data_IF_902421750520
#
_entry.id   IF_902421750520
#
_cell.length_a   1.000
_cell.length_b   1.000
_cell.length_c   1.000
_cell.angle_alpha   90.00
_cell.angle_beta   90.00
_cell.angle_gamma   90.00
#
_symmetry.space_group_name_H-M   'P 1'
#
loop_
_entity.id
_entity.type
_entity.pdbx_description
1 polymer ?
#
# COMPACT_ATOMS: atom_id res chain seq x y z
N UNK A 1 -9.82 -33.13 6.98
CA UNK A 1 -10.78 -33.71 5.77
C UNK A 1 -11.54 -33.02 4.55
N UNK A 2 -12.48 -31.95 5.31
CA UNK A 2 -13.06 -31.11 4.61
C UNK A 2 -11.44 -29.95 4.08
N UNK A 3 -10.82 -29.23 4.54
CA UNK A 3 -9.76 -28.39 4.02
C UNK A 3 -9.36 -29.43 3.00
N UNK A 4 -8.87 -30.82 2.93
CA UNK A 4 -8.09 -31.87 2.22
C UNK A 4 -8.39 -31.67 0.71
N UNK A 5 -10.10 -31.72 0.99
CA UNK A 5 -11.06 -31.53 -0.18
C UNK A 5 -10.95 -30.37 -1.31
N UNK A 6 -11.32 -29.27 -0.13
CA UNK A 6 -11.02 -28.14 -0.64
C UNK A 6 -9.84 -28.10 -1.58
N UNK A 7 -8.77 -28.53 -1.15
CA UNK A 7 -7.48 -28.48 -1.42
C UNK A 7 -6.94 -29.05 -2.86
N UNK A 8 -7.87 -30.29 -3.17
CA UNK A 8 -7.94 -31.29 -4.51
C UNK A 8 -8.30 -30.37 -5.32
N UNK A 9 -9.66 -29.89 -4.88
CA UNK A 9 -10.50 -28.98 -5.68
C UNK A 9 -9.75 -27.87 -6.05
N UNK A 10 -9.39 -27.31 -5.56
CA UNK A 10 -8.75 -26.04 -5.92
C UNK A 10 -7.68 -25.71 -7.38
N UNK A 11 -6.89 -27.07 -6.73
CA UNK A 11 -6.01 -27.67 -7.73
C UNK A 11 -5.97 -27.93 -9.27
N UNK A 12 -7.33 -28.88 -9.26
CA UNK A 12 -8.20 -29.05 -10.71
C UNK A 12 -8.68 -27.83 -11.22
N UNK A 13 -8.95 -27.28 -10.38
CA UNK A 13 -9.45 -25.76 -11.33
C UNK A 13 -8.20 -25.09 -11.41
N UNK A 14 -7.10 -24.97 -10.88
CA UNK A 14 -6.31 -24.05 -11.15
C UNK A 14 -5.32 -24.73 -12.75
N UNK A 15 -5.57 -26.36 -12.61
CA UNK A 15 -4.70 -26.99 -13.69
C UNK A 15 -6.04 -26.87 -15.45
N UNK A 16 -7.26 -26.59 -14.67
CA UNK A 16 -8.55 -26.26 -15.97
C UNK A 16 -8.28 -24.50 -16.07
N UNK A 17 -7.46 -23.80 -15.18
CA UNK A 17 -7.79 -22.46 -16.09
C UNK A 17 -8.76 -21.61 -15.59
N UNK A 18 -9.27 -22.62 -14.52
CA UNK A 18 -10.69 -21.76 -13.53
C UNK A 18 -9.79 -21.24 -12.28
N UNK A 19 -9.12 -19.65 -12.40
CA UNK A 19 -8.22 -19.29 -11.52
C UNK A 19 -9.18 -18.65 -10.78
N UNK A 20 -9.86 -17.88 -10.78
CA UNK A 20 -11.32 -17.45 -10.05
C UNK A 20 -11.86 -18.21 -8.91
N UNK A 21 -12.48 -19.08 -9.34
CA UNK A 21 -12.63 -20.63 -8.76
C UNK A 21 -12.32 -21.03 -7.57
N UNK A 22 -10.76 -21.36 -8.31
CA UNK A 22 -9.59 -21.71 -7.43
C UNK A 22 -9.40 -21.32 -5.91
N UNK A 23 -9.51 -19.95 -6.83
CA UNK A 23 -9.11 -18.21 -5.39
C UNK A 23 -10.17 -18.66 -4.41
N UNK A 24 -11.39 -18.64 -5.07
CA UNK A 24 -12.59 -18.39 -4.43
C UNK A 24 -12.56 -20.35 -3.34
N UNK A 25 -12.29 -20.56 -3.64
CA UNK A 25 -11.95 -22.04 -2.19
C UNK A 25 -10.06 -21.78 -2.10
N UNK A 26 -9.19 -21.22 -2.15
CA UNK A 26 -8.33 -21.03 -1.10
C UNK A 26 -8.75 -19.63 -0.30
N UNK A 27 -9.68 -19.09 -0.70
CA UNK A 27 -10.15 -18.36 0.60
C UNK A 27 -10.37 -18.90 1.43
N UNK A 28 -12.00 -19.90 1.13
CA UNK A 28 -12.21 -20.45 1.77
C UNK A 28 -11.54 -21.68 3.00
N UNK A 29 -9.98 -22.19 2.72
CA UNK A 29 -9.50 -22.56 2.86
C UNK A 29 -8.75 -21.80 4.24
N UNK A 30 -8.39 -20.62 4.26
CA UNK A 30 -7.61 -19.50 4.84
C UNK A 30 -8.69 -19.17 5.83
N UNK A 31 -9.66 -19.34 5.97
CA UNK A 31 -11.19 -18.96 6.67
C UNK A 31 -11.22 -20.28 7.77
N UNK A 32 -11.07 -21.19 7.31
CA UNK A 32 -11.49 -22.51 8.04
C UNK A 32 -10.12 -22.78 8.80
N UNK A 33 -8.59 -22.38 8.58
CA UNK A 33 -7.43 -22.60 8.71
C UNK A 33 -6.77 -21.10 9.50
N UNK A 34 -7.37 -20.22 9.84
CA UNK A 34 -6.85 -18.54 10.22
C UNK A 34 -5.16 -18.73 10.62
N UNK A 35 -5.35 -19.76 11.89
CA UNK A 35 -3.97 -19.44 12.78
C UNK A 35 -2.77 -20.58 12.19
N UNK A 36 -2.94 -21.12 10.63
CA UNK A 36 -1.89 -21.74 10.28
C UNK A 36 -1.12 -21.08 8.96
N UNK A 37 -0.59 -20.27 9.53
CA UNK A 37 0.29 -19.30 8.80
C UNK A 37 0.60 -20.19 7.04
N UNK A 38 1.28 -21.44 6.99
CA UNK A 38 2.02 -21.74 6.25
C UNK A 38 0.49 -22.02 5.21
N UNK A 39 -0.97 -21.96 5.25
CA UNK A 39 -1.89 -21.47 4.22
C UNK A 39 -1.85 -20.35 3.55
N UNK A 40 -1.66 -19.39 4.38
CA UNK A 40 -1.39 -17.95 4.23
C UNK A 40 0.02 -17.86 3.12
N UNK A 41 0.77 -18.32 3.47
CA UNK A 41 2.16 -18.51 2.69
C UNK A 41 1.86 -18.73 1.52
N UNK A 42 1.32 -19.94 1.45
CA UNK A 42 1.07 -20.60 -0.08
C UNK A 42 0.47 -20.29 -0.84
N UNK A 43 -1.16 -19.68 -0.08
CA UNK A 43 -1.89 -19.23 -1.24
C UNK A 43 -1.71 -17.71 -1.53
N UNK A 44 -0.51 -16.39 -0.86
CA UNK A 44 0.16 -15.75 -1.44
C UNK A 44 0.66 -16.39 -2.41
N UNK A 45 1.92 -17.19 -2.09
CA UNK A 45 2.79 -17.82 -3.37
C UNK A 45 1.99 -18.05 -4.33
N UNK A 46 1.06 -18.83 -4.43
CA UNK A 46 0.04 -19.48 -5.59
C UNK A 46 -0.08 -17.93 -6.55
N UNK A 47 -1.09 -17.28 -5.73
CA UNK A 47 -1.33 -16.46 -6.08
C UNK A 47 -0.14 -15.32 -7.28
N UNK A 48 1.00 -15.02 -6.47
CA UNK A 48 2.12 -14.12 -6.85
C UNK A 48 2.92 -14.73 -7.66
N UNK A 49 3.15 -16.17 -7.88
CA UNK A 49 3.67 -16.78 -8.45
C UNK A 49 3.25 -18.07 -9.45
N UNK A 50 2.50 -18.71 -9.27
CA UNK A 50 1.78 -19.62 -10.30
C UNK A 50 0.63 -19.13 -11.02
N UNK A 51 -0.32 -18.16 -10.45
CA UNK A 51 -1.42 -17.99 -11.34
C UNK A 51 -1.44 -16.65 -11.89
N UNK A 52 -0.51 -15.73 -11.49
CA UNK A 52 -0.09 -14.82 -12.07
C UNK A 52 1.28 -15.08 -13.20
N UNK A 53 1.64 -16.19 -13.53
CA UNK A 53 2.31 -16.57 -14.66
C UNK A 53 1.53 -17.35 -15.77
N UNK A 54 0.94 -17.93 -14.94
CA UNK A 54 -0.27 -18.32 -15.97
C UNK A 54 -1.22 -17.53 -17.10
N UNK A 55 -0.89 -16.57 -16.54
CA UNK A 55 -1.70 -15.75 -17.77
C UNK A 55 -0.72 -14.65 -18.24
N UNK A 56 -1.00 -14.87 -19.50
CA UNK A 56 -0.03 -14.07 -20.76
C UNK A 56 0.78 -12.77 -20.00
N UNK A 57 1.79 -12.62 -20.73
CA UNK A 57 2.39 -11.55 -20.30
C UNK A 57 2.22 -10.47 -21.56
N UNK A 58 1.36 -10.73 -22.14
CA UNK A 58 0.79 -9.16 -22.97
C UNK A 58 -0.69 -8.86 -22.07
N UNK A 59 -0.88 -9.42 -21.25
CA UNK A 59 -2.12 -8.89 -19.99
C UNK A 59 -1.29 -8.39 -18.96
N UNK A 60 -0.20 -7.95 -18.57
CA UNK A 60 0.91 -7.27 -17.45
C UNK A 60 -0.78 -7.11 -16.30
N UNK A 61 -1.87 -6.22 -16.89
CA UNK A 61 -2.47 -5.54 -15.72
C UNK A 61 -3.06 -6.25 -14.28
N UNK A 62 -3.50 -7.56 -15.64
CA UNK A 62 -4.56 -8.81 -15.14
C UNK A 62 -3.12 -9.71 -14.37
N UNK A 63 -1.96 -9.69 -14.14
CA UNK A 63 -0.90 -10.56 -13.55
C UNK A 63 -0.75 -9.64 -12.52
N UNK A 64 -0.60 -8.08 -12.43
CA UNK A 64 -0.32 -7.32 -11.72
C UNK A 64 -1.38 -7.13 -10.67
N UNK A 65 -2.39 -7.76 -10.89
CA UNK A 65 -3.86 -7.83 -9.76
C UNK A 65 -3.54 -8.78 -8.94
N UNK A 66 -2.91 -10.22 -9.72
CA UNK A 66 -2.41 -11.39 -8.85
C UNK A 66 -1.57 -10.93 -7.95
N UNK A 67 0.04 -10.57 -8.69
CA UNK A 67 0.83 -10.38 -7.76
C UNK A 67 0.65 -9.45 -6.23
N UNK A 68 -0.43 -8.55 -6.81
CA UNK A 68 -1.29 -7.63 -5.51
C UNK A 68 -1.74 -8.41 -4.67
N UNK A 69 -2.64 -9.15 -5.16
CA UNK A 69 -3.58 -9.99 -4.31
C UNK A 69 -2.67 -10.77 -3.00
N UNK A 70 -1.76 -11.29 -4.04
CA UNK A 70 -0.95 -12.09 -3.01
C UNK A 70 0.25 -11.56 -1.77
N UNK A 71 0.67 -10.38 -1.76
CA UNK A 71 1.24 -9.06 -0.77
C UNK A 71 0.16 -8.89 0.22
N UNK A 72 -1.15 -8.98 -0.58
CA UNK A 72 -2.37 -7.97 0.26
C UNK A 72 -2.83 -9.15 1.24
N UNK A 73 -3.01 -10.09 0.51
CA UNK A 73 -3.28 -11.58 1.47
C UNK A 73 -2.41 -11.48 2.92
N UNK A 74 -1.22 -11.17 2.58
CA UNK A 74 -0.56 -11.41 3.75
C UNK A 74 -0.37 -10.53 4.56
N UNK A 75 -0.54 -9.27 3.96
CA UNK A 75 -0.34 -8.07 4.91
C UNK A 75 -1.56 -7.77 5.23
N UNK A 76 -2.66 -8.12 4.86
CA UNK A 76 -3.85 -6.95 5.57
C UNK A 76 -4.71 -8.76 6.13
N UNK A 77 -4.33 -9.85 5.78
CA UNK A 77 -4.95 -11.28 6.88
C UNK A 77 -4.23 -11.86 7.32
N UNK A 78 -3.33 -12.46 6.79
CA UNK A 78 -2.60 -13.55 7.42
C UNK A 78 -1.53 -12.99 8.48
N UNK A 79 -1.02 -12.12 8.37
CA UNK A 79 -0.28 -11.26 9.46
C UNK A 79 -1.10 -10.77 10.49
N UNK A 80 -1.91 -10.13 10.82
CA UNK A 80 -2.97 -9.42 11.46
C UNK A 80 -3.48 -10.76 12.42
N UNK A 81 -3.46 -12.35 11.61
CA UNK A 81 -4.08 -13.08 12.17
C UNK A 81 -2.77 -14.14 12.73
N UNK A 82 -1.46 -14.11 12.49
CA UNK A 82 -0.41 -14.71 12.73
C UNK A 82 0.78 -13.59 13.15
N UNK A 83 0.84 -12.81 13.72
CA UNK A 83 1.57 -11.26 13.99
C UNK A 83 3.05 -11.55 14.77
N UNK A 84 3.33 -12.75 14.92
CA UNK A 84 4.97 -13.43 15.05
C UNK A 84 5.42 -14.38 14.42
N UNK A 85 4.37 -14.87 12.82
CA UNK A 85 5.17 -16.08 12.08
C UNK A 85 6.17 -14.83 11.11
N UNK A 86 7.42 -15.36 11.31
CA UNK A 86 8.36 -14.90 10.75
C UNK A 86 8.11 -15.35 9.33
N UNK A 87 7.75 -16.58 8.97
CA UNK A 87 7.64 -17.11 7.40
C UNK A 87 6.19 -15.92 6.65
N UNK A 88 5.23 -15.17 7.40
CA UNK A 88 4.23 -14.59 6.33
C UNK A 88 5.50 -13.06 6.28
N UNK A 89 6.28 -12.52 7.06
CA UNK A 89 6.80 -11.31 6.93
C UNK A 89 7.81 -11.54 5.95
N UNK A 90 8.63 -13.12 6.40
CA UNK A 90 9.83 -13.10 4.64
C UNK A 90 9.00 -13.41 3.12
N UNK A 91 7.76 -14.46 3.65
CA UNK A 91 7.16 -14.42 2.17
C UNK A 91 7.08 -13.19 1.35
N UNK A 92 6.23 -12.21 2.74
CA UNK A 92 5.69 -10.73 1.85
C UNK A 92 7.05 -9.97 1.40
N UNK A 93 7.88 -9.82 2.17
CA UNK A 93 9.15 -9.35 1.84
C UNK A 93 9.57 -10.05 0.50
N UNK A 94 9.55 -10.96 0.28
CA UNK A 94 10.49 -12.07 -1.02
C UNK A 94 9.36 -11.36 -1.93
N UNK A 95 7.64 -11.43 -2.11
CA UNK A 95 6.68 -11.13 -2.88
C UNK A 95 7.62 -9.59 -3.53
N UNK A 96 7.93 -8.86 -2.29
CA UNK A 96 8.70 -7.01 -3.18
C UNK A 96 10.05 -7.48 -3.84
N UNK A 97 10.63 -8.14 -3.00
CA UNK A 97 12.03 -8.11 -3.62
C UNK A 97 11.94 -8.80 -5.04
N UNK A 98 11.74 -10.59 -4.84
CA UNK A 98 12.05 -11.32 -5.68
C UNK A 98 10.86 -10.86 -6.94
N UNK A 99 9.65 -10.92 -7.04
CA UNK A 99 8.51 -11.34 -7.63
C UNK A 99 8.70 -9.21 -8.07
N UNK A 100 8.10 -8.62 -7.85
CA UNK A 100 7.94 -6.93 -8.06
C UNK A 100 9.39 -6.42 -8.12
N UNK A 101 10.51 -6.59 -7.60
CA UNK A 101 11.84 -5.91 -7.84
C UNK A 101 13.23 -6.75 -8.88
N UNK A 102 12.33 -8.74 -8.93
CA UNK A 102 13.20 -8.97 -9.96
C UNK A 102 13.40 -8.69 -11.27
N UNK A 103 14.12 -9.22 -11.96
CA UNK A 103 13.92 -9.39 -13.51
C UNK A 103 13.58 -10.58 -14.35
N UNK A 104 13.07 -11.86 -13.96
CA UNK A 104 12.95 -13.13 -13.94
C UNK A 104 11.12 -13.33 -14.34
N UNK A 105 10.32 -12.41 -14.08
CA UNK A 105 9.19 -12.86 -14.90
C UNK A 105 9.33 -11.58 -15.88
N UNK A 106 8.51 -11.91 -16.86
CA UNK A 106 8.53 -11.02 -18.35
C UNK A 106 7.93 -9.44 -18.28
N UNK A 107 6.65 -9.72 -16.81
CA UNK A 107 5.81 -8.26 -16.62
C UNK A 107 6.90 -7.77 -15.38
N UNK A 108 7.66 -7.96 -15.02
CA UNK A 108 8.41 -7.33 -14.08
C UNK A 108 8.66 -5.52 -14.21
N UNK A 109 9.06 -5.12 -14.93
CA UNK A 109 8.85 -3.62 -15.25
C UNK A 109 7.75 -2.84 -15.12
N UNK A 110 6.16 -3.66 -15.62
CA UNK A 110 5.27 -3.02 -15.02
C UNK A 110 4.82 -3.21 -13.56
N UNK A 111 5.44 -4.35 -13.07
CA UNK A 111 5.18 -4.37 -11.64
C UNK A 111 5.55 -2.62 -10.64
N UNK A 112 6.98 -2.57 -10.78
CA UNK A 112 7.76 -1.83 -10.62
C UNK A 112 7.52 -0.07 -10.94
N UNK A 113 6.37 -0.48 -12.42
CA UNK A 113 5.93 0.74 -12.73
C UNK A 113 4.89 1.10 -12.01
N UNK A 114 4.16 0.31 -11.49
CA UNK A 114 2.94 -0.19 -10.56
C UNK A 114 3.11 0.33 -9.16
N UNK A 115 4.14 -0.26 -8.62
CA UNK A 115 4.17 0.72 -7.37
C UNK A 115 4.63 1.63 -7.23
N UNK A 116 5.58 2.26 -8.18
CA UNK A 116 6.29 3.46 -7.99
C UNK A 116 5.30 4.32 -8.77
N UNK A 117 4.09 4.34 -9.04
CA UNK A 117 2.76 5.32 -9.29
C UNK A 117 1.75 5.05 -8.37
N UNK A 118 1.90 4.50 -7.61
CA UNK A 118 1.16 4.40 -6.26
C UNK A 118 2.00 4.75 -4.80
N UNK A 119 3.12 4.74 -5.03
CA UNK A 119 4.04 5.59 -3.98
C UNK A 119 4.24 6.69 -4.16
N UNK A 120 4.31 7.17 -5.45
CA UNK A 120 4.79 8.40 -6.34
C UNK A 120 4.00 9.81 -5.60
N UNK A 121 2.70 9.84 -5.43
CA UNK A 121 1.89 11.02 -4.51
C UNK A 121 2.10 10.75 -3.43
N UNK A 122 2.32 10.04 -2.73
CA UNK A 122 2.45 9.76 -1.52
C UNK A 122 3.89 10.32 -0.42
N UNK A 123 4.79 9.94 -1.32
CA UNK A 123 6.18 10.01 -0.98
C UNK A 123 7.18 11.24 -1.96
N UNK A 124 6.80 10.79 -3.17
CA UNK A 124 7.42 11.71 -3.87
C UNK A 124 9.26 11.77 -3.70
N UNK A 125 10.06 12.69 -4.48
CA UNK A 125 11.06 12.85 -3.97
C UNK A 125 10.87 13.57 -2.15
N UNK A 126 11.20 12.66 -1.48
CA UNK A 126 10.80 13.45 0.29
C UNK A 126 12.86 13.67 0.64
N UNK A 127 12.54 14.02 1.41
CA UNK A 127 13.55 13.67 2.50
C UNK A 127 13.17 13.52 4.12
N UNK A 128 14.46 12.90 4.59
CA UNK A 128 14.02 12.96 5.78
C UNK A 128 13.49 13.72 7.26
N UNK A 129 13.39 14.83 6.41
CA UNK A 129 12.44 15.96 7.53
C UNK A 129 11.56 15.78 6.88
N UNK A 130 10.52 15.46 6.05
CA UNK A 130 9.21 15.02 5.13
C UNK A 130 8.61 14.00 6.11
N UNK A 131 9.69 12.96 6.21
CA UNK A 131 9.14 11.43 6.87
C UNK A 131 9.48 11.67 8.36
N UNK A 132 9.92 13.06 8.67
CA UNK A 132 9.40 13.31 10.17
C UNK A 132 8.35 13.85 10.47
N UNK A 133 8.00 15.10 9.38
CA UNK A 133 6.56 15.25 9.44
C UNK A 133 5.14 14.29 9.52
N UNK A 134 5.55 13.05 8.06
CA UNK A 134 4.92 12.00 8.32
C UNK A 134 4.44 11.27 9.28
N UNK A 135 5.57 11.26 10.25
CA UNK A 135 5.48 9.93 11.75
C UNK A 135 4.65 11.06 12.73
N UNK A 136 5.27 12.60 12.79
CA UNK A 136 4.51 13.07 13.28
C UNK A 136 3.42 13.37 13.58
N UNK A 137 2.49 13.36 11.83
CA UNK A 137 0.95 13.47 11.82
C UNK A 137 0.23 12.75 12.91
N UNK A 138 -1.16 13.05 12.59
CA UNK A 138 -1.80 12.09 13.71
C UNK A 138 -2.10 10.87 12.47
N UNK A 139 -2.24 9.95 13.50
CA UNK A 139 -2.55 8.65 13.10
C UNK A 139 -4.14 8.25 12.97
N UNK A 140 -5.02 9.23 13.50
CA UNK A 140 -6.39 8.87 13.34
C UNK A 140 -6.77 10.65 12.94
N UNK A 141 -8.34 10.38 11.84
CA UNK A 141 -8.85 11.03 11.73
C UNK A 141 -9.73 11.79 12.78
N UNK A 142 -10.13 11.19 13.73
CA UNK A 142 -11.02 11.50 14.99
C UNK A 142 -9.55 13.35 15.57
N UNK A 143 -8.79 13.01 15.52
CA UNK A 143 -7.48 13.90 16.06
C UNK A 143 -7.48 15.15 14.99
N UNK A 144 -7.47 15.20 13.64
CA UNK A 144 -7.28 15.87 12.41
C UNK A 144 -8.41 16.60 12.48
N UNK A 145 -9.67 16.20 12.42
CA UNK A 145 -10.89 16.63 12.47
C UNK A 145 -11.17 17.88 13.61
N UNK A 146 -10.58 17.76 14.82
CA UNK A 146 -10.31 18.72 15.77
C UNK A 146 -9.48 20.23 16.05
N UNK A 147 -8.75 19.41 14.73
CA UNK A 147 -7.90 20.48 14.14
C UNK A 147 -8.55 22.05 14.11
N UNK A 148 -8.20 23.11 14.63
CA UNK A 148 -9.23 24.49 14.49
C UNK A 148 -8.41 25.01 13.07
N UNK A 149 -7.28 24.70 12.84
CA UNK A 149 -6.75 25.07 11.71
C UNK A 149 -7.27 24.44 10.56
N UNK A 150 -7.17 23.06 10.49
CA UNK A 150 -7.63 22.29 9.09
C UNK A 150 -9.37 21.82 9.56
N UNK A 151 -10.02 22.08 10.48
CA UNK A 151 -11.43 22.37 9.89
C UNK A 151 -12.23 22.93 9.03
N UNK A 152 -11.50 24.17 8.72
CA UNK A 152 -12.21 25.10 7.60
C UNK A 152 -12.33 24.56 6.31
N UNK A 153 -11.12 23.99 6.00
CA UNK A 153 -10.58 22.84 4.92
C UNK A 153 -11.78 22.11 4.78
N UNK A 154 -11.78 20.94 5.57
CA UNK A 154 -13.07 19.89 5.34
C UNK A 154 -14.38 20.22 5.16
N UNK A 155 -14.29 21.32 6.12
CA UNK A 155 -15.58 21.83 5.69
C UNK A 155 -16.21 21.97 4.16
N UNK A 156 -15.18 22.96 3.62
CA UNK A 156 -15.59 23.55 3.00
C UNK A 156 -15.39 22.57 1.95
N UNK A 157 -14.64 21.20 1.67
CA UNK A 157 -14.85 20.27 0.59
C UNK A 157 -16.04 19.46 1.06
N UNK A 158 -16.61 19.08 2.14
CA UNK A 158 -17.77 18.80 2.21
C UNK A 158 -18.91 19.42 1.81
N UNK A 159 -18.74 20.56 1.56
CA UNK A 159 -19.64 21.82 1.00
C UNK A 159 -19.89 21.70 -0.63
N UNK A 160 -18.55 21.64 -0.79
CA UNK A 160 -18.01 21.56 -2.25
C UNK A 160 -18.79 20.26 -3.41
N UNK A 161 -18.19 19.69 -2.86
CA UNK A 161 -18.56 17.67 -3.33
C UNK A 161 -18.83 16.93 -2.46
N UNK A 162 -20.35 16.42 -2.82
CA UNK A 162 -21.07 15.14 -1.89
C UNK A 162 -20.29 13.78 -1.80
N UNK A 163 -18.95 13.19 -2.54
CA UNK A 163 -18.23 12.76 -2.62
C UNK A 163 -17.22 12.69 -0.78
N UNK A 164 -17.37 13.94 -0.40
CA UNK A 164 -16.52 14.29 0.84
C UNK A 164 -17.31 14.31 2.14
N UNK A 165 -18.58 13.60 2.18
CA UNK A 165 -19.77 13.49 3.37
C UNK A 165 -19.06 12.32 4.26
N UNK A 166 -18.64 11.16 3.53
CA UNK A 166 -18.42 9.95 4.22
C UNK A 166 -17.03 9.83 4.18
N UNK A 167 -16.87 10.13 5.83
CA UNK A 167 -15.58 10.24 6.48
C UNK A 167 -14.36 9.00 6.10
N UNK A 168 -14.99 7.86 6.54
CA UNK A 168 -14.05 6.57 5.67
C UNK A 168 -13.74 6.99 4.50
N UNK A 169 -14.09 7.39 3.35
CA UNK A 169 -13.69 7.53 2.22
C UNK A 169 -13.10 8.94 2.38
N UNK A 170 -13.45 9.79 2.86
CA UNK A 170 -12.39 11.27 3.17
C UNK A 170 -10.80 11.55 2.16
N UNK A 171 -10.33 10.70 3.02
CA UNK A 171 -8.90 10.97 2.50
C UNK A 171 -8.42 10.27 1.57
N UNK A 172 -9.58 8.86 0.89
CA UNK A 172 -8.80 8.74 -0.09
C UNK A 172 -9.77 9.65 -1.37
N UNK A 173 -10.35 9.95 -0.78
CA UNK A 173 -11.27 11.22 -1.91
C UNK A 173 -10.32 11.93 -2.60
N UNK A 174 -9.92 12.93 -1.24
CA UNK A 174 -8.96 13.92 -0.98
C UNK A 174 -7.43 13.84 -1.99
N UNK A 175 -7.25 12.27 -1.75
CA UNK A 175 -5.78 12.12 -2.26
C UNK A 175 -6.11 11.71 -3.99
N UNK A 176 -7.17 11.57 -4.38
CA UNK A 176 -7.69 11.22 -5.84
C UNK A 176 -7.89 12.58 -6.31
N UNK A 177 -8.17 13.48 -5.48
CA UNK A 177 -9.33 15.15 -5.73
C UNK A 177 -7.42 15.83 -6.39
N UNK A 178 -6.49 15.52 -5.60
CA UNK A 178 -5.29 15.98 -5.74
C UNK A 178 -4.22 15.15 -7.01
N UNK A 179 -4.70 14.68 -7.70
CA UNK A 179 -4.22 13.52 -8.73
C UNK A 179 -5.10 13.73 -9.76
N UNK A 180 -6.49 13.87 -9.87
CA UNK A 180 -7.40 13.60 -10.92
C UNK A 180 -8.50 14.52 -10.50
N UNK A 181 -8.71 15.91 -10.73
CA UNK A 181 -9.51 16.36 -10.13
C UNK A 181 -11.06 16.70 -11.27
N UNK A 182 -10.68 16.57 -11.99
CA UNK A 182 -11.71 16.04 -13.21
C UNK A 182 -12.98 14.92 -12.68
N UNK A 183 -12.45 13.94 -11.56
CA UNK A 183 -13.27 13.15 -11.23
C UNK A 183 -14.06 13.50 -10.38
N UNK A 184 -14.01 15.29 -10.16
CA UNK A 184 -14.83 15.50 -8.93
C UNK A 184 -15.50 16.81 -8.91
N UNK A 185 -16.26 17.36 -8.56
CA UNK A 185 -17.02 18.79 -8.99
C UNK A 185 -16.02 19.98 -8.60
N UNK A 186 -15.90 20.93 -10.02
CA UNK A 186 -15.24 22.17 -10.08
C UNK A 186 -14.95 22.87 -8.86
N UNK A 187 -15.98 22.84 -7.85
CA UNK A 187 -15.89 23.93 -6.94
C UNK A 187 -15.09 22.89 -5.97
N UNK A 188 -14.82 21.32 -5.85
CA UNK A 188 -14.01 20.72 -4.88
C UNK A 188 -12.31 21.13 -5.15
N UNK A 189 -11.90 21.35 -6.28
CA UNK A 189 -10.65 21.72 -6.50
C UNK A 189 -10.51 23.48 -6.39
N UNK A 190 -11.74 24.06 -6.62
CA UNK A 190 -11.47 25.60 -6.29
C UNK A 190 -11.21 26.19 -4.80
N UNK A 191 -11.76 24.98 -4.40
CA UNK A 191 -11.28 25.23 -2.59
C UNK A 191 -9.98 24.87 -2.19
N UNK A 192 -9.48 23.99 -2.67
CA UNK A 192 -7.62 23.69 -2.75
C UNK A 192 -6.98 25.09 -3.17
N UNK A 193 -7.06 25.45 -4.53
CA UNK A 193 -6.69 26.55 -5.15
C UNK A 193 -6.52 27.67 -4.05
N UNK A 194 -8.43 28.08 -3.30
CA UNK A 194 -8.11 29.26 -2.48
C UNK A 194 -7.42 28.64 -1.00
N UNK A 195 -7.61 27.60 -0.88
CA UNK A 195 -6.41 27.70 0.88
C UNK A 195 -4.85 27.17 0.34
N UNK A 196 -4.66 27.21 -1.04
CA UNK A 196 -3.36 27.62 -1.53
C UNK A 196 -2.77 28.75 -0.63
N UNK A 197 -3.96 29.87 -1.35
CA UNK A 197 -3.63 30.94 -0.75
C UNK A 197 -3.75 31.80 0.45
N UNK A 198 -5.25 31.10 0.79
CA UNK A 198 -5.67 31.72 2.29
C UNK A 198 -5.66 31.15 3.29
N UNK A 199 -4.67 29.60 3.15
CA UNK A 199 -4.69 28.36 4.52
C UNK A 199 -3.54 27.07 3.93
N UNK A 200 -2.48 28.10 3.74
CA UNK A 200 -1.28 27.40 3.19
C UNK A 200 -0.85 26.42 4.03
N UNK A 201 -0.74 26.50 5.28
CA UNK A 201 -0.44 25.71 6.62
C UNK A 201 -1.43 25.04 6.57
N UNK A 202 -2.52 25.04 6.51
CA UNK A 202 -3.73 24.26 7.19
C UNK A 202 -4.02 22.68 5.58
N UNK A 203 -3.74 24.06 4.59
CA UNK A 203 -3.52 22.84 3.35
C UNK A 203 -2.45 21.72 3.44
N UNK A 204 -1.12 22.08 3.84
CA UNK A 204 0.34 21.25 3.89
C UNK A 204 0.42 20.41 5.34
N UNK A 205 -0.27 21.23 6.01
CA UNK A 205 -0.88 19.70 7.08
C UNK A 205 -1.47 18.75 6.48
N UNK A 206 -3.08 19.27 6.22
CA UNK A 206 -3.91 18.24 5.65
C UNK A 206 -3.04 17.41 5.03
N UNK A 207 -2.50 17.50 4.03
CA UNK A 207 -1.18 17.07 2.75
C UNK A 207 -0.79 16.06 3.29
N UNK A 208 0.08 16.32 4.39
CA UNK A 208 0.66 15.74 5.52
C UNK A 208 0.24 14.13 6.37
N UNK A 209 -1.19 14.85 6.69
CA UNK A 209 -2.03 14.23 7.53
C UNK A 209 -2.77 12.41 6.39
N UNK A 210 -3.31 13.26 5.08
CA UNK A 210 -3.97 12.08 4.71
C UNK A 210 -2.71 11.23 3.59
N UNK A 211 -1.32 11.65 3.57
CA UNK A 211 -0.38 10.90 3.00
C UNK A 211 -0.17 9.75 4.30
N UNK A 212 0.21 10.26 5.42
CA UNK A 212 0.41 9.35 6.28
C UNK A 212 -0.32 8.44 6.55
N UNK A 213 -2.17 8.83 7.16
CA UNK A 213 -2.86 8.01 6.88
C UNK A 213 -3.34 7.27 6.18
N UNK A 214 -2.93 7.31 4.35
CA UNK A 214 -3.17 6.50 3.43
C UNK A 214 -1.74 5.57 3.33
N UNK A 215 -0.49 6.10 4.32
CA UNK A 215 0.52 5.02 4.13
C UNK A 215 0.45 3.65 5.55
N UNK A 216 -0.33 4.23 6.14
CA UNK A 216 -0.43 3.05 7.62
C UNK A 216 -1.89 2.37 7.15
N UNK A 217 -2.93 3.00 6.76
CA UNK A 217 -4.36 2.41 6.81
C UNK A 217 -4.29 1.65 5.34
N UNK A 218 -3.83 1.83 4.41
CA UNK A 218 -3.34 0.85 3.11
C UNK A 218 -2.00 0.31 2.52
N UNK A 219 -1.10 0.80 3.20
CA UNK A 219 0.14 0.27 2.75
C UNK A 219 1.21 -0.32 3.84
N UNK A 220 0.12 -0.45 5.11
CA UNK A 220 0.45 -1.52 6.25
C UNK A 220 1.74 -0.45 6.57
N UNK A 221 2.20 0.80 6.02
CA UNK A 221 3.96 1.55 6.40
C UNK A 221 3.87 2.33 7.70
N UNK A 222 4.58 2.57 8.24
CA UNK A 222 4.48 3.27 9.54
C UNK A 222 5.65 4.32 9.73
N UNK A 223 5.26 5.61 9.04
CA UNK A 223 6.00 6.39 8.68
C UNK A 223 7.56 6.95 9.79
N UNK A 224 7.24 6.35 11.12
CA UNK A 224 8.56 6.27 11.88
C UNK A 224 9.17 5.45 11.85
N UNK A 225 8.67 3.98 11.59
CA UNK A 225 9.61 2.84 11.05
C UNK A 225 10.78 3.34 9.34
N UNK A 226 9.82 4.05 8.71
CA UNK A 226 9.92 4.11 7.65
C UNK A 226 11.24 5.33 7.71
N UNK A 227 11.11 6.40 8.79
CA UNK A 227 12.09 7.00 8.81
C UNK A 227 13.31 6.65 9.59
N UNK A 228 13.24 5.56 10.34
CA UNK A 228 14.32 4.81 11.31
C UNK A 228 14.99 4.01 10.11
N UNK A 229 14.50 3.56 9.08
CA UNK A 229 14.95 2.86 8.25
C UNK A 229 15.56 3.81 7.06
N UNK A 230 15.33 4.81 6.90
CA UNK A 230 15.99 5.82 5.83
C UNK A 230 17.17 6.09 6.64
N UNK A 231 17.23 6.48 7.96
CA UNK A 231 18.52 6.86 8.74
C UNK A 231 19.64 5.49 8.43
N UNK A 232 19.20 4.63 8.88
CA UNK A 232 19.91 3.04 8.51
C UNK A 232 20.13 2.44 7.49
N UNK A 233 19.69 2.57 6.46
CA UNK A 233 19.64 2.23 5.13
C UNK A 233 19.69 2.96 4.19
N UNK A 234 19.37 4.13 4.45
CA UNK A 234 19.26 4.87 3.03
C UNK A 234 20.80 5.06 2.97
N UNK A 235 20.86 5.89 1.38
CA UNK A 235 22.17 5.92 0.66
C UNK A 235 23.17 7.14 1.57
N UNK A 236 24.70 6.95 1.52
CA UNK A 236 24.84 7.70 2.51
C UNK A 236 25.48 9.52 1.36
N UNK A 237 25.04 10.81 2.10
CA UNK A 237 25.42 12.13 1.84
C UNK A 237 26.86 11.91 1.41
N UNK A 238 27.36 12.00 0.02
CA UNK A 238 28.51 12.40 -0.31
C UNK A 238 29.05 13.38 0.50
N UNK A 239 28.89 14.12 0.94
CA UNK A 239 29.56 15.73 1.79
C UNK A 239 29.68 15.69 2.95
N UNK A 240 28.86 13.99 3.89
CA UNK A 240 28.87 13.79 5.13
C UNK A 240 28.13 12.56 5.36
N UNK A 241 29.19 11.78 5.62
CA UNK A 241 29.81 10.01 6.23
C UNK A 241 28.30 9.82 6.91
N UNK A 242 27.74 10.49 7.89
CA UNK A 242 27.04 10.57 9.24
C UNK A 242 25.74 10.65 8.42
N UNK A 243 25.54 11.63 7.63
CA UNK A 243 24.23 11.73 7.27
C UNK A 243 23.86 10.61 6.02
N UNK A 244 22.70 10.47 6.19
CA UNK A 244 21.93 9.31 5.01
C UNK A 244 20.55 10.17 4.46
N UNK A 245 20.60 9.82 3.09
CA UNK A 245 19.49 10.34 2.56
C UNK A 245 18.23 9.20 2.79
N UNK A 246 17.34 9.43 2.32
CA UNK A 246 15.76 8.52 2.63
C UNK A 246 15.55 7.55 1.39
N UNK A 247 15.25 6.10 1.94
CA UNK A 247 15.48 5.06 1.01
C UNK A 247 14.15 5.53 -0.25
N UNK A 248 14.42 5.14 -1.22
CA UNK A 248 13.71 5.40 -2.28
C UNK A 248 12.32 4.23 -1.98
N UNK A 249 11.54 4.59 -1.50
CA UNK A 249 10.07 4.07 -1.10
C UNK A 249 9.11 3.60 -2.55
N UNK A 250 9.41 3.93 -3.72
CA UNK A 250 8.98 3.49 -5.37
C UNK A 250 9.67 2.58 -5.43
N UNK A 251 10.79 2.46 -4.76
CA UNK A 251 11.54 1.28 -4.95
C UNK A 251 10.99 -0.20 -4.42
N UNK A 252 10.80 -1.39 -4.73
CA UNK A 252 10.42 -2.74 -3.80
C UNK A 252 11.32 -3.32 -2.70
N UNK A 253 12.61 -3.02 -3.35
CA UNK A 253 13.22 -3.43 -2.25
C UNK A 253 13.23 -2.62 -0.35
N UNK A 254 13.07 -1.24 -0.83
CA UNK A 254 12.56 -0.90 0.57
C UNK A 254 11.64 -1.15 1.56
N UNK A 255 10.63 -1.89 0.62
CA UNK A 255 9.46 -2.18 0.83
C UNK A 255 10.03 -3.80 1.59
N UNK A 256 10.96 -4.69 1.16
CA UNK A 256 11.51 -6.19 1.45
C UNK A 256 12.43 -5.92 2.80
N UNK A 257 12.96 -4.76 2.84
CA UNK A 257 13.75 -4.23 4.08
C UNK A 257 12.54 -4.26 5.02
N UNK A 258 11.29 -3.16 4.84
CA UNK A 258 10.34 -2.99 6.02
C UNK A 258 10.01 -3.94 6.31
N UNK A 259 9.28 -4.59 5.64
CA UNK A 259 8.95 -6.26 6.40
C UNK A 259 9.85 -7.33 6.64
N UNK A 260 11.24 -7.29 6.42
CA UNK A 260 12.38 -8.55 7.09
C UNK A 260 12.47 -7.59 8.59
N UNK A 261 12.10 -6.14 9.01
CA UNK A 261 12.77 -6.22 10.31
C UNK A 261 11.46 -6.13 10.91
N UNK A 262 10.75 -6.54 10.53
CA UNK A 262 9.50 -6.28 11.23
C UNK A 262 9.02 -7.70 12.21
#
# INVERSE_FOLDING_TARGET
MVVDVLWIRADRLKEQGQFFDAKQLAEWITILQPRFASVWEFQAWNMAYNISVAIPATQPQERWRWVKNGYELLRDRGIPLNPKSILLYRELARIFQHKIGGVTDDAHKYYKLQLALAMEPLLGPANNQTFGALAEAPADWQKIIKDADVLPLITALKSADRTFEDDDKFVGNYLSLRQNPARFNAAAFNVIDDFRVTGAEALKKFDIFAKAYQLRKTWKLDPALMLQLNKLYGPVDGADPNKHLPLDWRHPDSHAIYWAVK
#
